data_IF_015438194187
#
_entry.id   IF_015438194187
#
_cell.length_a   1.000
_cell.length_b   1.000
_cell.length_c   1.000
_cell.angle_alpha   90.00
_cell.angle_beta   90.00
_cell.angle_gamma   90.00
#
_symmetry.space_group_name_H-M   'P 1'
#
loop_
_entity.id
_entity.type
_entity.pdbx_description
1 polymer ?
#
# COMPACT_ATOMS: atom_id res chain seq x y z
N UNK A 1 24.24 44.33 -38.01
CA UNK A 1 22.91 44.02 -37.72
C UNK A 1 23.15 42.35 -37.67
N UNK A 2 22.87 41.88 -36.36
CA UNK A 2 22.48 41.02 -35.82
C UNK A 2 22.42 40.74 -34.52
N UNK A 3 20.57 41.57 -33.82
CA UNK A 3 20.28 41.22 -32.82
C UNK A 3 20.14 39.39 -32.54
N UNK A 4 20.31 38.37 -30.92
CA UNK A 4 19.81 37.38 -31.13
C UNK A 4 19.44 37.59 -29.79
N UNK A 5 17.86 37.75 -30.06
CA UNK A 5 16.98 37.26 -29.34
C UNK A 5 16.49 35.59 -28.94
N UNK A 6 17.42 35.62 -27.41
CA UNK A 6 16.38 34.25 -26.82
C UNK A 6 15.13 34.84 -26.46
N UNK A 7 14.34 34.04 -26.51
CA UNK A 7 13.29 34.02 -25.93
C UNK A 7 12.93 32.67 -25.33
N UNK A 8 12.86 32.59 -24.17
CA UNK A 8 12.55 32.18 -22.56
C UNK A 8 11.12 31.32 -22.72
N UNK A 9 11.04 30.36 -22.86
CA UNK A 9 9.72 29.42 -23.04
C UNK A 9 9.76 28.49 -21.69
N UNK A 10 9.22 29.16 -21.13
CA UNK A 10 8.26 29.21 -19.56
C UNK A 10 7.35 30.12 -19.44
N UNK A 11 6.07 30.43 -19.22
CA UNK A 11 4.63 30.05 -18.61
C UNK A 11 3.63 29.98 -19.25
N UNK A 12 3.43 28.71 -19.46
CA UNK A 12 1.62 28.09 -19.79
C UNK A 12 1.19 27.96 -18.24
N UNK A 13 0.41 29.26 -18.04
CA UNK A 13 0.03 29.16 -16.39
C UNK A 13 -1.03 28.64 -16.28
N UNK A 14 -1.60 28.18 -15.74
CA UNK A 14 -2.82 27.43 -14.49
C UNK A 14 -3.66 26.74 -15.51
N UNK A 15 -4.33 27.54 -16.63
CA UNK A 15 -5.18 27.12 -17.32
C UNK A 15 -4.93 26.35 -18.25
N UNK A 16 -3.62 26.14 -18.63
CA UNK A 16 -2.87 25.14 -19.46
C UNK A 16 -3.09 23.47 -18.24
N UNK A 17 -2.66 23.82 -17.34
CA UNK A 17 -2.42 22.63 -16.71
C UNK A 17 -3.90 22.14 -15.53
N UNK A 18 -4.63 22.75 -16.00
CA UNK A 18 -6.11 22.55 -15.88
C UNK A 18 -6.83 21.62 -17.20
N UNK A 19 -6.05 22.09 -18.62
CA UNK A 19 -6.92 21.38 -19.57
C UNK A 19 -5.58 20.08 -19.62
N UNK A 20 -4.49 20.09 -19.49
CA UNK A 20 -3.10 18.97 -19.26
C UNK A 20 -4.46 17.83 -18.20
N UNK A 21 -4.76 18.39 -16.84
CA UNK A 21 -5.67 17.76 -16.18
C UNK A 21 -6.43 17.05 -16.67
N UNK A 22 -7.89 17.86 -17.13
CA UNK A 22 -9.10 17.19 -17.74
C UNK A 22 -8.50 16.94 -19.21
N UNK A 23 -7.65 16.46 -19.99
CA UNK A 23 -7.16 15.50 -21.03
C UNK A 23 -6.57 14.58 -20.04
N UNK A 24 -6.31 13.98 -19.84
CA UNK A 24 -5.32 13.12 -18.75
C UNK A 24 -6.79 12.34 -17.69
N UNK A 25 -7.41 13.31 -17.62
CA UNK A 25 -9.01 12.31 -16.68
C UNK A 25 -9.86 11.58 -17.38
N UNK A 26 -9.92 12.24 -18.67
CA UNK A 26 -11.13 11.68 -19.87
C UNK A 26 -9.62 10.21 -20.58
N UNK A 27 -8.61 9.87 -20.88
CA UNK A 27 -8.13 9.47 -21.51
C UNK A 27 -8.32 8.10 -20.20
N UNK A 28 -8.36 7.84 -18.48
CA UNK A 28 -8.79 7.45 -17.55
C UNK A 28 -10.14 6.79 -17.91
N UNK A 29 -11.14 7.51 -18.57
CA UNK A 29 -12.59 7.13 -18.67
C UNK A 29 -13.29 6.17 -19.49
N UNK A 30 -11.82 5.75 -20.90
CA UNK A 30 -12.28 5.17 -22.07
C UNK A 30 -11.99 3.46 -21.70
N UNK A 31 -11.19 3.74 -21.14
CA UNK A 31 -10.32 2.27 -20.95
C UNK A 31 -11.54 0.98 -19.96
N UNK A 32 -12.21 1.81 -19.74
CA UNK A 32 -13.45 0.91 -18.74
C UNK A 32 -14.64 0.97 -19.68
N UNK A 33 -14.47 0.73 -20.89
CA UNK A 33 -15.49 0.27 -21.84
C UNK A 33 -15.16 -1.29 -22.88
N UNK A 34 -14.36 -1.70 -22.73
CA UNK A 34 -13.78 -2.95 -23.96
C UNK A 34 -13.04 -4.16 -22.64
N UNK A 35 -13.63 -4.69 -22.10
CA UNK A 35 -13.77 -6.06 -21.57
C UNK A 35 -15.28 -6.69 -20.96
N UNK A 36 -15.81 -6.39 -22.03
CA UNK A 36 -17.27 -7.03 -22.42
C UNK A 36 -17.59 -7.37 -23.78
N UNK A 37 -17.01 -9.11 -24.20
CA UNK A 37 -16.81 -10.10 -24.83
C UNK A 37 -15.77 -10.63 -25.35
N UNK A 38 -16.04 -11.93 -24.79
CA UNK A 38 -15.51 -13.11 -25.65
C UNK A 38 -14.44 -13.49 -25.58
N UNK A 39 -14.02 -15.21 -25.00
CA UNK A 39 -12.91 -15.75 -24.92
C UNK A 39 -12.87 -17.00 -26.38
N UNK A 40 -11.35 -17.06 -26.44
CA UNK A 40 -11.33 -18.75 -26.87
C UNK A 40 -10.08 -18.72 -27.10
N UNK A 41 -9.45 -19.66 -26.78
CA UNK A 41 -8.13 -20.59 -27.91
C UNK A 41 -6.88 -20.35 -28.16
N UNK A 42 -5.32 -20.94 -27.85
CA UNK A 42 -4.42 -21.66 -28.01
C UNK A 42 -3.67 -21.31 -27.44
N UNK A 43 -3.07 -22.64 -27.25
CA UNK A 43 -1.65 -22.90 -26.61
C UNK A 43 -0.45 -22.77 -27.62
N UNK A 44 1.04 -22.78 -27.83
CA UNK A 44 2.42 -23.56 -28.38
C UNK A 44 3.41 -22.84 -27.30
N UNK A 45 4.03 -24.10 -27.02
CA UNK A 45 5.33 -24.08 -26.26
C UNK A 45 6.70 -23.17 -26.77
N UNK A 46 7.88 -23.45 -25.74
CA UNK A 46 8.83 -22.72 -25.77
C UNK A 46 9.64 -23.47 -24.74
N UNK A 47 10.55 -24.31 -24.89
CA UNK A 47 11.66 -25.28 -24.38
C UNK A 47 12.82 -24.64 -24.75
N UNK A 48 13.85 -23.98 -23.44
CA UNK A 48 15.20 -23.91 -23.35
C UNK A 48 15.64 -24.24 -21.83
N UNK A 49 16.20 -25.36 -21.15
CA UNK A 49 17.42 -25.51 -21.56
C UNK A 49 19.04 -24.63 -21.18
N UNK A 50 19.50 -25.16 -20.00
CA UNK A 50 19.59 -26.57 -19.62
C UNK A 50 20.96 -26.03 -18.60
N UNK A 51 21.39 -26.39 -17.50
CA UNK A 51 23.27 -25.84 -16.71
C UNK A 51 23.32 -25.98 -15.28
N UNK A 52 23.17 -27.02 -14.97
CA UNK A 52 23.78 -27.57 -13.67
C UNK A 52 25.32 -26.61 -12.85
N UNK A 53 26.19 -26.22 -11.64
CA UNK A 53 25.78 -27.01 -10.68
C UNK A 53 26.70 -27.25 -9.84
N UNK A 54 26.58 -26.60 -8.48
CA UNK A 54 27.89 -26.89 -7.24
C UNK A 54 29.19 -25.91 -7.07
N UNK A 55 30.26 -25.77 -6.31
CA UNK A 55 29.66 -25.98 -5.12
C UNK A 55 31.36 -25.20 -4.49
N UNK A 56 31.77 -24.75 -3.50
CA UNK A 56 32.92 -23.85 -2.64
C UNK A 56 32.76 -24.01 -1.52
N UNK A 57 32.99 -24.90 -0.76
CA UNK A 57 33.02 -24.52 0.66
C UNK A 57 34.18 -24.08 1.50
N UNK A 58 34.19 -23.15 2.54
CA UNK A 58 35.21 -22.80 3.62
C UNK A 58 36.48 -22.45 4.04
N UNK A 59 36.71 -21.80 4.69
CA UNK A 59 38.03 -21.47 5.80
C UNK A 59 38.75 -20.28 5.61
N UNK A 60 38.97 -20.08 6.84
CA UNK A 60 38.85 -19.90 8.62
C UNK A 60 39.47 -19.07 8.67
N UNK A 61 39.87 -18.62 10.39
CA UNK A 61 40.31 -17.76 11.16
C UNK A 61 39.91 -16.55 11.22
N UNK A 62 39.10 -15.94 12.51
CA UNK A 62 39.99 -14.68 12.73
C UNK A 62 40.86 -14.79 13.61
N UNK A 63 42.02 -13.82 13.95
CA UNK A 63 42.87 -13.59 14.82
C UNK A 63 42.86 -12.39 15.43
N UNK A 64 42.71 -12.39 16.86
CA UNK A 64 42.53 -11.30 17.61
C UNK A 64 44.08 -10.51 18.25
N UNK A 65 43.93 -9.17 17.64
CA UNK A 65 44.68 -8.31 18.00
C UNK A 65 44.47 -7.23 19.16
N UNK A 66 44.68 -7.41 20.47
CA UNK A 66 44.51 -6.52 21.65
C UNK A 66 45.28 -5.19 21.18
N UNK A 67 44.74 -3.94 20.87
CA UNK A 67 45.95 -2.73 21.22
C UNK A 67 45.03 -2.01 22.20
N UNK A 68 45.94 -1.47 23.50
CA UNK A 68 46.17 -0.99 24.56
C UNK A 68 46.09 0.86 24.34
N UNK A 69 45.38 1.50 24.29
CA UNK A 69 45.62 3.07 23.98
C UNK A 69 45.63 3.75 25.72
N UNK A 70 46.80 4.18 26.10
CA UNK A 70 46.91 5.41 27.23
C UNK A 70 45.71 6.32 27.26
N UNK A 71 45.51 6.78 28.23
CA UNK A 71 45.22 8.25 27.79
C UNK A 71 45.58 9.51 27.99
N UNK A 72 45.14 10.17 27.48
CA UNK A 72 45.60 12.16 27.63
C UNK A 72 44.35 12.86 27.78
N UNK A 73 44.53 13.45 28.88
CA UNK A 73 43.51 15.11 28.94
C UNK A 73 43.50 15.85 28.13
N UNK A 74 42.28 16.41 27.99
CA UNK A 74 42.39 17.80 27.40
C UNK A 74 40.90 18.34 27.64
N UNK A 75 40.84 19.55 28.34
CA UNK A 75 40.74 20.84 28.33
C UNK A 75 38.66 20.88 27.82
N UNK A 76 38.21 21.22 28.44
CA UNK A 76 36.60 21.16 28.13
C UNK A 76 36.69 23.01 27.50
N UNK A 77 36.02 22.21 25.79
CA UNK A 77 35.93 23.19 24.88
C UNK A 77 34.00 23.56 24.84
N UNK A 78 33.35 24.47 25.42
CA UNK A 78 32.37 24.09 25.27
C UNK A 78 31.62 24.51 23.71
N UNK A 79 31.40 23.45 23.19
CA UNK A 79 30.73 23.38 21.66
C UNK A 79 29.36 23.90 22.00
N UNK A 80 28.72 24.91 21.27
CA UNK A 80 27.15 25.39 21.33
C UNK A 80 27.10 24.39 20.04
N UNK A 81 25.78 23.60 20.65
CA UNK A 81 25.44 22.88 19.69
C UNK A 81 24.48 23.46 19.12
N UNK A 82 24.91 23.77 18.18
CA UNK A 82 23.70 24.21 16.71
C UNK A 82 23.14 23.16 16.49
N UNK A 83 21.67 23.35 17.05
CA UNK A 83 20.87 22.47 16.76
C UNK A 83 20.44 22.01 15.23
N UNK A 84 21.01 21.24 14.19
CA UNK A 84 21.12 20.54 13.51
C UNK A 84 19.28 20.53 13.08
N UNK A 85 18.59 21.34 13.23
CA UNK A 85 17.02 20.69 12.50
C UNK A 85 17.56 19.55 11.17
N UNK A 86 17.28 18.76 11.57
CA UNK A 86 17.00 17.72 10.51
C UNK A 86 15.78 17.49 10.21
N UNK A 87 15.68 18.75 8.84
CA UNK A 87 13.88 18.42 8.29
C UNK A 87 13.71 17.12 8.06
N UNK A 88 13.19 16.52 8.57
CA UNK A 88 12.24 15.00 8.38
C UNK A 88 11.57 15.41 6.79
N UNK A 89 12.02 14.74 5.99
CA UNK A 89 10.91 14.59 4.37
C UNK A 89 10.65 13.58 4.56
N UNK A 90 9.15 13.45 4.01
CA UNK A 90 8.24 12.59 3.83
C UNK A 90 7.81 13.01 2.75
N UNK A 91 7.17 11.66 2.23
CA UNK A 91 6.52 12.23 0.57
C UNK A 91 4.78 11.70 0.57
N UNK A 92 4.59 12.57 -0.06
CA UNK A 92 2.82 12.56 0.09
C UNK A 92 2.55 11.44 -1.07
N UNK A 93 1.44 10.51 -0.61
CA UNK A 93 1.12 9.39 -1.10
C UNK A 93 0.40 9.82 -2.30
N UNK A 94 0.46 8.67 -3.11
CA UNK A 94 -0.67 9.39 -4.58
C UNK A 94 -2.00 9.09 -3.58
N UNK A 95 -3.11 9.86 -4.87
CA UNK A 95 -4.46 9.35 -4.86
C UNK A 95 -4.26 8.29 -5.93
N UNK A 96 -5.08 7.42 -5.35
CA UNK A 96 -5.50 6.06 -6.14
C UNK A 96 -6.92 6.09 -6.06
N UNK A 97 -7.28 5.39 -6.82
CA UNK A 97 -8.89 4.63 -6.83
C UNK A 97 -9.19 4.00 -5.54
N UNK A 98 -10.71 3.88 -4.84
CA UNK A 98 -10.75 3.34 -4.00
C UNK A 98 -11.81 2.29 -4.71
N UNK A 99 -11.57 1.84 -5.94
CA UNK A 99 -12.24 0.66 -6.45
C UNK A 99 -13.30 0.47 -6.35
N UNK A 100 -13.47 -0.65 -6.83
CA UNK A 100 -15.16 -1.33 -6.94
C UNK A 100 -15.65 -1.91 -5.22
N UNK A 101 -15.04 -1.96 -4.41
CA UNK A 101 -15.31 -2.76 -3.16
C UNK A 101 -15.35 -1.92 -1.78
N UNK A 102 -15.12 -0.73 -1.86
CA UNK A 102 -15.03 -0.05 -0.30
C UNK A 102 -15.79 -0.28 0.87
N UNK A 103 -17.26 0.02 0.29
CA UNK A 103 -18.08 -0.25 1.29
C UNK A 103 -18.28 1.03 2.24
N UNK A 104 -17.98 2.10 1.88
CA UNK A 104 -17.70 3.63 2.40
C UNK A 104 -18.61 4.21 2.39
N UNK A 105 -19.83 3.64 1.58
CA UNK A 105 -21.17 4.59 1.04
C UNK A 105 -21.10 5.82 -0.42
N UNK A 106 -19.68 5.06 -1.16
CA UNK A 106 -19.41 5.45 -2.24
C UNK A 106 -20.06 4.99 -3.12
N UNK A 107 -20.30 3.75 -3.00
CA UNK A 107 -20.93 2.50 -4.39
C UNK A 107 -22.01 1.52 -3.58
N UNK A 108 -22.74 0.90 -4.70
CA UNK A 108 -24.14 0.45 -4.33
C UNK A 108 -23.85 -1.23 -4.61
N UNK A 109 -24.28 -1.93 -3.95
CA UNK A 109 -24.29 -3.37 -4.24
C UNK A 109 -25.40 -4.06 -4.49
N UNK A 110 -26.05 -4.63 -5.29
CA UNK A 110 -27.49 -5.26 -4.92
C UNK A 110 -28.75 -4.41 -5.61
N UNK A 111 -28.43 -2.60 -5.73
CA UNK A 111 -29.57 -1.90 -5.41
C UNK A 111 -29.36 -1.55 -4.26
N UNK A 112 -28.61 -1.84 -3.04
CA UNK A 112 -28.37 -1.13 -2.19
C UNK A 112 -27.13 0.10 -1.76
N UNK A 113 -26.81 0.93 -1.16
CA UNK A 113 -25.63 1.40 -0.71
C UNK A 113 -24.78 0.84 -0.04
N UNK A 114 -23.48 0.76 0.00
CA UNK A 114 -22.88 -0.45 0.63
C UNK A 114 -21.69 0.61 1.72
N UNK A 115 -22.29 0.31 3.09
CA UNK A 115 -21.13 1.14 3.95
C UNK A 115 -21.15 0.66 5.40
N UNK A 116 -19.97 -0.13 5.61
CA UNK A 116 -20.21 -0.48 6.51
C UNK A 116 -19.14 -0.03 7.44
N UNK A 117 -18.41 1.18 7.37
CA UNK A 117 -18.40 2.72 8.66
C UNK A 117 -18.88 3.61 9.12
N UNK A 118 -20.89 2.88 8.81
CA UNK A 118 -22.06 3.59 9.97
C UNK A 118 -22.28 1.89 10.51
N UNK A 119 -21.41 0.80 10.54
CA UNK A 119 -21.76 -0.29 11.03
C UNK A 119 -21.27 -0.74 12.68
N UNK A 120 -22.17 -0.42 13.57
CA UNK A 120 -21.32 -1.21 14.93
C UNK A 120 -20.64 -1.87 14.80
N UNK A 121 -18.79 -1.66 15.35
CA UNK A 121 -18.23 -3.19 15.25
C UNK A 121 -16.88 -2.55 14.36
N UNK A 122 -16.83 -2.01 13.70
CA UNK A 122 -16.29 -1.23 12.58
C UNK A 122 -14.76 -0.81 13.39
N UNK A 123 -14.93 -0.12 13.98
CA UNK A 123 -13.72 0.63 14.71
C UNK A 123 -13.17 -0.57 15.28
N UNK A 124 -12.13 -1.20 14.76
CA UNK A 124 -11.68 -2.14 15.51
C UNK A 124 -9.90 -2.50 14.69
N UNK A 125 -8.85 -3.31 15.48
CA UNK A 125 -7.50 -3.83 15.70
C UNK A 125 -7.55 -4.77 14.53
N UNK A 126 -8.02 -5.85 15.05
CA UNK A 126 -8.42 -7.11 14.48
C UNK A 126 -9.41 -7.17 13.68
N UNK A 127 -8.91 -7.66 12.09
CA UNK A 127 -9.95 -6.90 11.20
C UNK A 127 -10.29 -8.48 10.47
N UNK A 128 -9.76 -9.58 10.93
CA UNK A 128 -10.15 -10.75 10.18
C UNK A 128 -11.57 -11.36 10.24
N UNK A 129 -12.09 -11.00 11.42
CA UNK A 129 -13.80 -11.83 11.55
C UNK A 129 -14.51 -11.00 10.91
N UNK A 130 -15.61 -11.37 10.67
CA UNK A 130 -16.75 -10.17 10.35
C UNK A 130 -17.29 -10.00 11.42
N UNK A 131 -18.13 -8.81 11.42
CA UNK A 131 -18.74 -7.90 12.81
C UNK A 131 -20.34 -8.35 12.22
N UNK A 132 -21.19 -7.54 13.90
CA UNK A 132 -22.65 -7.32 13.78
C UNK A 132 -23.36 -8.61 13.68
N UNK A 133 -24.12 -8.65 12.41
CA UNK A 133 -25.08 -9.82 11.70
C UNK A 133 -24.11 -10.60 11.09
N UNK A 134 -23.12 -10.62 11.35
CA UNK A 134 -21.70 -11.50 9.98
C UNK A 134 -20.95 -12.56 11.13
N UNK A 135 -20.49 -13.34 10.68
CA UNK A 135 -19.52 -14.37 11.85
C UNK A 135 -18.38 -14.87 11.06
N UNK A 136 -18.45 -15.06 9.88
CA UNK A 136 -16.82 -15.30 9.18
C UNK A 136 -15.84 -15.01 9.28
N UNK A 137 -14.88 -16.28 9.53
CA UNK A 137 -13.43 -15.35 9.67
C UNK A 137 -12.84 -15.63 8.28
N UNK A 138 -11.84 -14.76 7.50
CA UNK A 138 -10.96 -14.59 6.99
C UNK A 138 -9.72 -15.75 7.21
N UNK A 139 -9.28 -16.94 6.54
CA UNK A 139 -7.93 -17.46 6.52
C UNK A 139 -7.16 -17.03 6.08
N UNK A 140 -5.69 -16.98 5.88
CA UNK A 140 -4.64 -16.45 5.83
C UNK A 140 -3.50 -16.25 6.52
N UNK A 141 -2.60 -16.24 5.91
CA UNK A 141 -1.55 -15.48 6.35
C UNK A 141 -1.35 -14.55 7.52
N UNK A 142 -0.98 -14.56 8.45
CA UNK A 142 -1.23 -13.38 9.34
C UNK A 142 -0.20 -12.35 9.26
N UNK A 143 -1.12 -11.24 9.67
CA UNK A 143 -0.04 -9.83 9.16
C UNK A 143 -0.50 -9.17 10.02
N UNK A 144 0.56 -8.60 10.90
CA UNK A 144 0.19 -6.79 11.50
C UNK A 144 0.42 -5.86 11.09
N UNK A 145 -0.44 -5.08 10.93
CA UNK A 145 -0.12 -4.16 9.48
C UNK A 145 -0.07 -2.55 10.57
N UNK A 146 0.84 -1.86 10.74
CA UNK A 146 1.32 -0.54 11.45
C UNK A 146 1.58 0.16 10.15
N UNK A 147 0.28 1.44 10.54
CA UNK A 147 0.09 2.69 9.67
C UNK A 147 0.60 3.59 10.23
N UNK A 148 1.71 4.75 9.94
CA UNK A 148 2.11 5.92 10.60
C UNK A 148 1.45 6.84 9.42
N UNK A 149 1.09 7.74 9.86
CA UNK A 149 0.11 9.26 9.27
C UNK A 149 0.93 10.59 9.50
N UNK A 150 1.31 10.77 8.90
CA UNK A 150 2.46 12.03 8.60
C UNK A 150 1.63 13.00 8.29
N UNK A 151 1.87 14.76 8.45
CA UNK A 151 1.72 16.08 7.59
C UNK A 151 2.82 16.43 6.67
N UNK A 152 2.53 16.27 5.40
CA UNK A 152 3.89 16.32 4.53
C UNK A 152 4.12 18.02 4.35
N UNK A 153 2.89 18.59 4.79
CA UNK A 153 2.94 19.80 4.12
C UNK A 153 3.37 20.78 6.15
N UNK A 154 3.32 20.37 7.06
CA UNK A 154 4.18 20.64 8.35
C UNK A 154 5.41 19.53 9.05
N UNK A 155 6.41 19.42 7.99
CA UNK A 155 7.92 18.77 8.55
C UNK A 155 7.40 17.24 8.61
N UNK A 156 6.32 16.87 8.19
CA UNK A 156 6.58 15.60 8.80
C UNK A 156 5.24 15.34 9.73
N UNK A 157 5.20 16.36 10.75
CA UNK A 157 4.73 16.37 11.70
C UNK A 157 3.67 15.30 11.80
N UNK A 158 3.28 14.20 13.12
CA UNK A 158 2.37 13.38 13.22
C UNK A 158 0.84 13.90 12.86
N UNK A 159 0.30 12.53 11.99
CA UNK A 159 -1.27 13.21 12.40
C UNK A 159 -2.19 12.11 13.41
N UNK A 160 -2.51 13.14 14.44
CA UNK A 160 -3.52 12.34 15.55
C UNK A 160 -4.77 12.79 15.78
N UNK A 161 -5.72 11.62 15.58
CA UNK A 161 -7.20 11.72 15.34
C UNK A 161 -7.91 11.61 14.30
N UNK A 162 -6.44 11.20 13.24
CA UNK A 162 -7.42 10.46 12.07
C UNK A 162 -7.87 9.42 11.77
N UNK A 163 -9.06 9.15 10.97
CA UNK A 163 -9.48 7.51 10.84
C UNK A 163 -8.87 7.09 9.60
N UNK A 164 -8.71 5.79 9.69
CA UNK A 164 -7.70 4.91 8.92
C UNK A 164 -8.81 3.59 8.61
N UNK A 165 -9.16 4.17 7.25
CA UNK A 165 -10.03 2.74 6.51
C UNK A 165 -9.47 1.70 6.24
N UNK A 166 -9.25 0.80 6.21
CA UNK A 166 -8.64 -0.27 5.38
C UNK A 166 -9.65 -1.42 5.34
N UNK A 167 -9.34 -1.81 3.60
CA UNK A 167 -10.10 -2.98 3.35
C UNK A 167 -9.34 -3.66 2.22
N UNK A 168 -9.21 -5.19 2.05
CA UNK A 168 -8.55 -5.88 1.56
C UNK A 168 -9.12 -7.49 0.92
N UNK A 169 -9.02 -8.03 -0.53
CA UNK A 169 -9.27 -8.99 -0.61
C UNK A 169 -8.79 -10.55 0.42
N UNK A 170 -9.53 -11.43 0.44
CA UNK A 170 -9.22 -12.78 1.22
C UNK A 170 -7.97 -13.43 0.45
N UNK A 171 -7.31 -15.08 1.10
CA UNK A 171 -6.41 -15.34 0.69
C UNK A 171 -7.02 -16.39 -0.80
N UNK A 172 -8.14 -16.16 -1.45
CA UNK A 172 -8.61 -16.34 -2.52
C UNK A 172 -8.93 -15.14 -3.52
N UNK A 173 -8.56 -14.27 -3.43
CA UNK A 173 -9.02 -13.00 -3.87
C UNK A 173 -9.92 -12.42 -4.00
N UNK A 174 -11.07 -12.74 -2.62
CA UNK A 174 -12.35 -12.29 -2.85
C UNK A 174 -12.43 -11.01 -2.06
N UNK A 175 -13.49 -10.10 -2.50
CA UNK A 175 -14.01 -9.07 -1.21
C UNK A 175 -15.24 -9.29 -0.98
N UNK A 176 -15.33 -9.31 0.67
CA UNK A 176 -16.55 -9.12 1.70
C UNK A 176 -17.62 -8.41 1.04
N UNK A 177 -18.98 -8.48 1.17
CA UNK A 177 -19.71 -8.00 0.70
C UNK A 177 -20.30 -8.28 -0.72
N UNK A 178 -19.15 -8.50 -1.41
CA UNK A 178 -19.38 -7.89 -2.71
C UNK A 178 -19.08 -9.38 -4.05
N UNK A 179 -17.76 -10.73 -3.42
CA UNK A 179 -17.42 -11.41 -4.31
C UNK A 179 -18.53 -12.39 -4.09
N UNK A 180 -19.15 -13.27 -5.15
CA UNK A 180 -19.94 -14.33 -4.89
C UNK A 180 -18.94 -15.63 -3.41
N UNK A 181 -19.87 -16.12 -2.63
CA UNK A 181 -19.60 -16.79 -1.81
C UNK A 181 -18.84 -16.36 -0.20
N UNK A 182 -19.10 -15.04 -0.36
CA UNK A 182 -18.83 -14.13 0.48
C UNK A 182 -19.47 -12.71 0.54
N UNK A 183 -21.07 -12.94 -0.11
CA UNK A 183 -21.29 -11.37 0.50
C UNK A 183 -21.81 -11.18 1.71
N UNK A 184 -22.42 -12.33 2.09
CA UNK A 184 -22.46 -12.57 3.31
C UNK A 184 -21.45 -12.42 4.62
N UNK A 185 -20.57 -11.63 4.57
CA UNK A 185 -18.98 -11.86 5.34
C UNK A 185 -18.77 -9.95 5.20
N UNK A 186 -18.23 -9.46 6.33
CA UNK A 186 -17.54 -8.02 5.85
C UNK A 186 -16.04 -8.04 6.50
N UNK A 187 -15.68 -9.48 7.54
CA UNK A 187 -14.26 -8.93 7.67
C UNK A 187 -13.21 -8.82 6.49
N UNK A 188 -12.18 -8.48 7.12
CA UNK A 188 -11.31 -7.69 6.39
C UNK A 188 -11.17 -6.46 6.40
N UNK A 189 -11.98 -5.40 6.88
CA UNK A 189 -12.45 -4.47 6.73
C UNK A 189 -12.39 -3.58 8.15
N UNK A 190 -11.93 -2.45 8.17
CA UNK A 190 -11.52 -1.84 10.13
C UNK A 190 -11.57 -0.43 9.51
N UNK A 191 -11.42 0.50 10.61
CA UNK A 191 -11.34 1.75 11.08
C UNK A 191 -10.23 1.50 12.13
N UNK A 192 -9.31 2.39 12.35
CA UNK A 192 -8.36 2.64 13.36
C UNK A 192 -8.25 4.15 13.79
N UNK A 193 -8.42 4.95 15.28
CA UNK A 193 -8.24 6.08 15.26
C UNK A 193 -6.37 6.51 15.51
N UNK A 194 -5.95 7.21 14.45
CA UNK A 194 -4.29 7.30 14.88
C UNK A 194 -4.14 8.30 16.06
N UNK A 195 -3.36 7.37 17.17
CA UNK A 195 -2.54 7.66 18.56
C UNK A 195 -1.73 8.88 18.35
N UNK A 196 -1.09 9.69 19.75
CA UNK A 196 -0.53 10.57 19.67
C UNK A 196 0.38 10.95 18.45
N UNK A 197 0.98 9.34 18.27
CA UNK A 197 2.51 9.26 17.37
C UNK A 197 1.77 9.28 15.67
N UNK A 198 0.32 9.65 15.36
CA UNK A 198 0.23 9.32 14.54
C UNK A 198 -0.13 8.15 13.76
N UNK A 199 -0.15 7.00 14.85
CA UNK A 199 -0.46 5.64 14.35
C UNK A 199 -1.45 4.44 14.80
N UNK A 200 -1.68 3.83 13.66
CA UNK A 200 -2.39 2.66 14.02
C UNK A 200 -1.64 1.64 13.69
N UNK A 201 -2.67 0.13 14.55
CA UNK A 201 -2.24 -1.03 14.29
C UNK A 201 -3.42 -2.39 14.13
N UNK A 202 -3.45 -2.82 12.77
CA UNK A 202 -3.96 -3.70 12.56
C UNK A 202 -3.69 -5.49 12.60
N UNK A 203 -4.19 -6.22 13.02
CA UNK A 203 -4.10 -7.50 12.55
C UNK A 203 -5.31 -8.10 11.88
N UNK A 204 -4.78 -8.55 10.37
CA UNK A 204 -5.23 -8.61 9.45
C UNK A 204 -4.28 -10.10 8.45
N UNK A 205 -4.74 -10.95 7.58
CA UNK A 205 -4.21 -11.29 7.18
C UNK A 205 -3.30 -10.54 5.18
N UNK A 206 -2.32 -11.54 5.01
CA UNK A 206 -1.86 -11.22 3.98
C UNK A 206 -2.91 -11.20 2.86
N UNK A 207 -3.18 -10.01 1.75
CA UNK A 207 -4.20 -10.42 0.53
C UNK A 207 -3.36 -11.20 -0.76
N UNK A 208 -4.35 -11.60 -1.33
CA UNK A 208 -4.05 -12.82 -2.65
C UNK A 208 -3.56 -11.89 -4.04
N UNK A 209 -2.75 -12.10 -4.61
CA UNK A 209 -3.33 -11.94 -6.06
C UNK A 209 -4.34 -12.56 -6.67
N UNK A 210 -4.80 -11.65 -7.27
CA UNK A 210 -6.40 -11.87 -7.90
C UNK A 210 -5.78 -11.64 -9.90
N UNK A 211 -6.64 -11.93 -10.19
CA UNK A 211 -6.55 -11.55 -11.96
C UNK A 211 -6.22 -10.45 -12.29
N UNK A 212 -5.34 -9.67 -13.05
CA UNK A 212 -5.06 -8.17 -13.25
C UNK A 212 -4.74 -7.42 -12.33
N UNK A 213 -4.66 -7.60 -11.32
CA UNK A 213 -4.10 -6.58 -10.31
C UNK A 213 -2.70 -7.10 -9.57
N UNK A 214 -1.68 -6.39 -9.22
CA UNK A 214 -0.88 -5.91 -8.34
C UNK A 214 -1.32 -6.54 -6.77
N UNK A 215 -0.83 -7.82 -5.81
CA UNK A 215 -1.62 -7.44 -4.50
C UNK A 215 -1.12 -6.19 -3.64
N UNK A 216 -2.48 -5.91 -3.47
CA UNK A 216 -2.42 -4.45 -2.50
C UNK A 216 -3.70 -4.69 -1.12
N UNK A 217 -3.32 -3.91 -0.60
CA UNK A 217 -4.19 -2.92 0.70
C UNK A 217 -4.78 -1.83 0.55
N UNK A 218 -6.04 -1.47 0.36
CA UNK A 218 -6.81 -0.07 -0.06
C UNK A 218 -6.35 0.62 1.67
N UNK A 219 -6.68 1.29 1.50
CA UNK A 219 -6.66 3.14 3.03
C UNK A 219 -7.48 4.34 2.31
N UNK A 220 -8.31 4.75 3.08
CA UNK A 220 -9.04 5.45 3.21
C UNK A 220 -8.39 6.44 4.76
N UNK A 221 -7.78 7.33 4.64
CA UNK A 221 -7.70 8.73 5.47
C UNK A 221 -8.76 9.75 6.02
N UNK A 222 -9.48 10.12 7.20
CA UNK A 222 -10.28 10.96 7.15
C UNK A 222 -9.63 11.50 8.45
N UNK A 223 -9.85 13.02 8.11
CA UNK A 223 -9.51 13.99 9.50
C UNK A 223 -9.99 13.16 10.98
N UNK A 224 -11.31 12.40 10.75
CA UNK A 224 -11.78 12.23 12.02
C UNK A 224 -12.39 10.91 11.91
N UNK A 225 -13.08 10.33 13.15
CA UNK A 225 -13.98 9.30 12.83
C UNK A 225 -15.13 9.65 12.91
N UNK A 226 -15.75 10.71 13.28
CA UNK A 226 -17.11 11.65 12.89
C UNK A 226 -17.16 11.73 11.17
N UNK A 227 -16.43 12.10 10.98
CA UNK A 227 -16.29 12.39 9.05
C UNK A 227 -16.33 11.46 8.45
N UNK A 228 -15.71 9.80 8.97
CA UNK A 228 -15.45 8.98 7.96
C UNK A 228 -16.79 7.93 7.80
N UNK A 229 -18.11 8.41 8.95
CA UNK A 229 -19.34 7.83 8.66
C UNK A 229 -20.28 8.44 7.91
N UNK A 230 -19.41 9.83 7.02
CA UNK A 230 -19.87 11.03 6.08
C UNK A 230 -19.33 10.35 5.48
N UNK A 231 -20.18 10.13 3.98
CA UNK A 231 -19.94 9.38 2.85
C UNK A 231 -18.73 10.79 2.06
N UNK A 232 -17.91 10.23 0.95
CA UNK A 232 -17.28 11.28 0.85
C UNK A 232 -16.28 12.21 1.43
N UNK A 233 -15.76 11.78 2.41
CA UNK A 233 -15.23 12.66 2.74
C UNK A 233 -13.72 12.42 3.10
N UNK A 234 -13.30 11.97 2.81
CA UNK A 234 -11.73 10.85 2.53
C UNK A 234 -10.69 12.23 2.44
N UNK A 235 -9.65 12.45 3.12
CA UNK A 235 -8.75 13.69 2.63
C UNK A 235 -7.36 12.88 1.96
N UNK A 236 -7.38 11.47 1.74
CA UNK A 236 -6.77 10.69 0.90
C UNK A 236 -7.30 9.44 1.15
N UNK A 237 -7.63 8.80 -0.22
CA UNK A 237 -7.87 7.67 -0.78
C UNK A 237 -6.73 6.89 -1.70
N UNK A 238 -5.98 6.05 -0.93
CA UNK A 238 -5.01 5.22 -1.67
C UNK A 238 -4.81 3.72 -1.58
N UNK A 239 -4.01 3.19 -2.04
CA UNK A 239 -3.49 1.58 -1.67
C UNK A 239 -2.19 1.54 -1.50
N UNK A 240 -1.71 0.20 -0.96
CA UNK A 240 -0.46 -0.44 -0.43
C UNK A 240 -0.11 -1.19 -1.52
N UNK A 241 1.38 -1.08 -2.25
CA UNK A 241 1.30 -1.83 -3.23
C UNK A 241 2.65 -3.36 -2.13
N UNK A 242 2.15 -4.62 -1.98
CA UNK A 242 2.84 -5.16 -1.46
C UNK A 242 4.13 -5.82 -1.64
N UNK A 243 4.96 -6.02 -1.00
CA UNK A 243 6.13 -6.51 -1.41
C UNK A 243 6.88 -7.54 -2.12
N UNK A 244 7.05 -7.67 -3.30
CA UNK A 244 7.65 -9.06 -4.54
C UNK A 244 8.01 -10.21 -3.80
N UNK A 245 9.11 -10.19 -2.84
CA UNK A 245 9.76 -10.75 -2.26
C UNK A 245 9.07 -11.55 -1.66
N UNK A 246 8.02 -11.12 -0.53
CA UNK A 246 7.11 -11.27 0.09
C UNK A 246 5.79 -12.28 -0.05
N UNK A 247 5.24 -11.31 -1.57
CA UNK A 247 4.35 -11.81 -2.05
C UNK A 247 4.83 -13.60 -2.39
N UNK A 248 6.22 -13.30 -3.28
CA UNK A 248 6.69 -14.71 -3.52
C UNK A 248 6.72 -15.67 -3.01
N UNK A 249 7.19 -15.69 -1.31
CA UNK A 249 7.20 -16.33 -0.38
C UNK A 249 6.18 -17.30 -0.06
N UNK A 250 4.70 -16.22 0.13
CA UNK A 250 3.60 -16.49 0.83
C UNK A 250 2.88 -17.46 0.01
N UNK A 251 2.64 -17.13 -1.40
CA UNK A 251 2.15 -17.55 -2.58
C UNK A 251 2.85 -19.04 -2.89
N UNK A 252 3.77 -19.15 -3.04
CA UNK A 252 4.41 -20.48 -3.42
C UNK A 252 4.11 -21.41 -2.32
N UNK A 253 4.56 -20.84 -0.53
CA UNK A 253 4.86 -21.37 0.47
C UNK A 253 3.18 -21.94 1.21
N UNK A 254 2.13 -21.59 0.77
CA UNK A 254 0.67 -21.32 1.18
C UNK A 254 -0.21 -22.23 0.37
N UNK A 255 -0.65 -23.40 0.46
CA UNK A 255 -1.80 -24.03 -0.36
C UNK A 255 -3.14 -23.01 -0.51
N UNK A 256 -3.24 -22.22 0.65
CA UNK A 256 -4.64 -21.23 0.71
C UNK A 256 -4.77 -20.12 -0.48
N UNK A 257 -2.95 -19.95 -0.99
CA UNK A 257 -3.00 -18.78 -2.16
C UNK A 257 -2.73 -19.11 -3.31
N UNK A 258 -3.21 -20.51 -3.95
CA UNK A 258 -2.14 -21.13 -4.97
C UNK A 258 -3.15 -20.42 -6.50
N UNK A 259 -4.24 -19.86 -6.40
CA UNK A 259 -4.93 -19.11 -7.15
C UNK A 259 -3.91 -17.94 -7.50
N UNK A 260 -3.34 -17.35 -6.86
CA UNK A 260 -2.14 -16.22 -6.54
C UNK A 260 -1.43 -16.42 -7.60
N UNK A 261 -0.49 -17.52 -7.66
CA UNK A 261 0.62 -17.67 -8.37
C UNK A 261 0.40 -17.85 -9.55
N UNK A 262 -0.28 -18.47 -10.38
CA UNK A 262 -0.64 -17.93 -11.78
C UNK A 262 -1.36 -16.14 -11.83
N UNK A 263 -1.65 -15.46 -11.22
CA UNK A 263 -2.04 -14.50 -11.23
C UNK A 263 -1.29 -13.61 -11.06
N UNK A 264 -0.33 -13.87 -10.08
CA UNK A 264 1.03 -12.96 -9.73
C UNK A 264 2.09 -13.08 -11.07
N UNK A 265 2.03 -14.40 -11.30
CA UNK A 265 3.30 -14.18 -12.78
C UNK A 265 2.53 -13.61 -13.97
N UNK A 266 1.25 -12.87 -13.91
CA UNK A 266 0.87 -12.10 -14.86
C UNK A 266 1.24 -10.46 -15.11
N UNK A 267 1.24 -10.05 -13.62
CA UNK A 267 1.62 -8.49 -13.61
C UNK A 267 2.61 -8.40 -12.70
N UNK A 268 3.02 -6.57 -12.86
CA UNK A 268 4.15 -5.90 -12.07
C UNK A 268 3.35 -4.77 -11.40
N UNK A 269 4.01 -4.33 -10.64
CA UNK A 269 3.27 -2.59 -10.51
C UNK A 269 3.90 -2.02 -11.20
N UNK A 270 5.17 -1.89 -12.57
CA UNK A 270 4.74 -1.20 -13.64
C UNK A 270 3.71 -1.70 -14.93
N UNK A 271 2.92 -2.79 -14.93
CA UNK A 271 1.91 -2.81 -15.74
C UNK A 271 0.78 -2.75 -14.95
N UNK A 272 0.52 -3.17 -13.64
CA UNK A 272 -0.70 -2.80 -12.79
C UNK A 272 -1.57 -1.56 -13.06
N UNK A 273 -2.67 -1.22 -13.61
CA UNK A 273 -3.51 -0.17 -13.88
C UNK A 273 -3.63 0.66 -13.02
N UNK A 274 -2.84 0.93 -11.41
CA UNK A 274 -2.90 1.63 -10.16
C UNK A 274 -2.01 1.88 -10.14
N UNK A 275 -0.68 1.38 -10.02
CA UNK A 275 0.58 1.44 -9.91
C UNK A 275 1.26 2.12 -10.61
N UNK A 276 1.07 1.41 -12.30
CA UNK A 276 2.21 1.74 -12.85
C UNK A 276 1.97 2.86 -13.49
N UNK A 277 1.50 4.22 -12.87
CA UNK A 277 1.74 5.09 -13.40
C UNK A 277 2.63 6.37 -12.66
N UNK A 278 2.94 5.83 -11.23
CA UNK A 278 3.33 6.42 -10.02
C UNK A 278 5.07 6.30 -10.36
N UNK A 279 5.37 7.13 -9.57
CA UNK A 279 6.93 7.38 -9.37
C UNK A 279 7.46 6.70 -8.43
N UNK A 280 8.58 6.28 -8.88
CA UNK A 280 9.46 5.09 -7.65
C UNK A 280 9.39 5.92 -6.59
N UNK A 281 9.17 6.94 -6.10
CA UNK A 281 9.22 7.46 -4.98
C UNK A 281 8.19 7.11 -4.41
N UNK A 282 7.27 7.24 -4.86
CA UNK A 282 5.82 7.07 -4.70
C UNK A 282 5.64 5.35 -4.15
N UNK A 283 5.94 4.86 -5.19
CA UNK A 283 5.92 3.14 -4.99
C UNK A 283 6.53 2.82 -3.98
N UNK A 284 7.91 3.59 -3.45
CA UNK A 284 8.46 2.74 -2.16
C UNK A 284 7.68 3.83 -0.54
N UNK A 285 6.94 4.85 -1.21
CA UNK A 285 6.22 5.23 0.14
C UNK A 285 5.04 4.41 0.04
N UNK A 286 4.80 3.81 -0.53
CA UNK A 286 2.73 3.32 -0.70
C UNK A 286 3.30 1.47 -0.55
N UNK A 287 4.48 1.17 -0.64
CA UNK A 287 5.65 -0.26 -0.15
C UNK A 287 5.79 -0.39 1.22
N UNK A 288 5.17 -1.36 2.52
CA UNK A 288 5.40 -1.65 3.41
C UNK A 288 6.61 -2.20 3.62
N UNK A 289 7.06 -1.67 4.40
CA UNK A 289 8.57 -2.67 4.91
C UNK A 289 8.56 -4.02 5.77
N UNK A 290 8.46 -4.96 5.33
CA UNK A 290 7.79 -6.47 6.10
C UNK A 290 9.08 -6.88 6.33
N UNK A 291 9.12 -7.46 8.07
CA UNK A 291 9.65 -8.64 8.73
C UNK A 291 8.91 -9.72 9.00
N UNK A 292 9.27 -10.58 9.65
CA UNK A 292 8.76 -12.27 9.94
C UNK A 292 9.07 -13.44 8.82
N UNK A 293 8.04 -14.15 9.16
CA UNK A 293 7.93 -15.33 8.31
C UNK A 293 6.50 -16.43 8.18
N UNK A 294 6.37 -17.05 7.27
CA UNK A 294 5.35 -17.72 6.60
C UNK A 294 4.45 -18.57 8.01
N UNK A 295 5.53 -19.06 8.87
CA UNK A 295 5.15 -19.81 9.82
C UNK A 295 4.60 -19.16 11.15
N UNK A 296 5.19 -17.65 11.38
CA UNK A 296 4.95 -17.05 12.53
C UNK A 296 4.25 -15.43 12.31
N UNK A 297 3.66 -15.59 10.92
CA UNK A 297 3.24 -14.36 10.43
C UNK A 297 4.19 -13.13 10.61
N UNK A 298 3.90 -12.47 9.62
CA UNK A 298 4.08 -11.06 8.86
C UNK A 298 3.87 -9.84 9.74
N UNK A 299 5.03 -9.03 10.34
CA UNK A 299 4.84 -7.38 10.84
C UNK A 299 5.36 -6.79 9.47
N UNK A 300 4.04 -5.69 9.20
CA UNK A 300 4.29 -4.50 7.68
C UNK A 300 4.20 -3.07 8.74
N UNK A 301 5.14 -2.12 8.43
CA UNK A 301 5.10 -1.06 8.72
C UNK A 301 5.22 -0.24 7.08
N UNK A 302 4.30 1.23 7.84
CA UNK A 302 4.42 1.77 6.79
C UNK A 302 3.82 3.10 6.61
N UNK A 303 4.73 4.31 6.19
CA UNK A 303 4.32 5.79 7.02
C UNK A 303 3.59 6.13 5.03
N UNK A 304 2.61 6.77 5.66
CA UNK A 304 1.58 7.68 4.68
C UNK A 304 1.69 9.16 4.90
N UNK A 305 1.98 9.68 3.95
CA UNK A 305 2.43 11.46 3.96
C UNK A 305 1.22 11.86 3.41
N UNK A 306 0.01 12.72 4.01
CA UNK A 306 -1.23 13.49 3.48
C UNK A 306 -0.51 14.48 3.77
N UNK A 307 -0.49 15.78 2.54
CA UNK A 307 -0.83 17.20 2.37
C UNK A 307 -2.14 17.55 2.90
N UNK A 308 -1.93 18.07 3.95
CA UNK A 308 -3.08 19.10 4.51
C UNK A 308 -2.53 20.16 5.88
#
# INVERSE_FOLDING_TARGET
MQEHDHLEDHDRGLNHDLEVMATRTLARRKLLSLFAVGGTGALIAACGGGGSSSTGTTSTASTTTTTTTTGTTTTGTTTTTTGTTTTSSCVADPTETNGPYPSDGTNTVSGVVSNSLTTSGVVRSDIRSSFGSYSGTADGVLLTLKVKVVNTNSSCANLSGYAVYVWHCDALGRYSLYSSGVTSQNYLRGVQVTDANGEVTFTTIWPACYDGRWPHIHFEIFPSLATATTQRNATLTSQFAMPSAVCTTIYNGSSLYSASISNFAKVSVTTDGVFGDNTTTQIAAMTPTVTGSLSAGYAATVTVGVAV
#
